data_IF_486255620717
#
_entry.id   IF_486255620717
#
_cell.length_a   1.000
_cell.length_b   1.000
_cell.length_c   1.000
_cell.angle_alpha   90.00
_cell.angle_beta   90.00
_cell.angle_gamma   90.00
#
_symmetry.space_group_name_H-M   'P 1'
#
loop_
_entity.id
_entity.type
_entity.pdbx_description
1 polymer ?
#
# COMPACT_ATOMS: atom_id res chain seq x y z
N UNK A 1 17.74 64.78 -18.38
CA UNK A 1 17.16 63.25 -17.74
C UNK A 1 17.19 62.34 -18.10
N UNK A 2 18.00 61.31 -18.19
CA UNK A 2 17.94 59.98 -18.85
C UNK A 2 17.72 59.19 -17.60
N UNK A 3 16.15 58.27 -17.59
CA UNK A 3 16.01 57.64 -17.26
C UNK A 3 16.66 55.87 -17.47
N UNK A 4 17.07 55.49 -16.15
CA UNK A 4 18.08 54.13 -16.04
C UNK A 4 16.35 53.04 -15.87
N UNK A 5 15.94 52.28 -16.90
CA UNK A 5 15.19 51.01 -16.40
C UNK A 5 16.06 50.04 -16.73
N UNK A 6 16.24 49.63 -14.58
CA UNK A 6 16.54 48.35 -14.68
C UNK A 6 15.84 47.38 -14.91
N UNK A 7 15.76 46.02 -15.46
CA UNK A 7 15.12 45.03 -15.82
C UNK A 7 15.83 44.07 -14.46
N UNK A 8 14.63 43.77 -13.63
CA UNK A 8 14.71 42.66 -12.60
C UNK A 8 14.29 41.33 -13.55
N UNK A 9 15.09 40.61 -13.82
CA UNK A 9 15.48 39.49 -14.60
C UNK A 9 15.17 38.37 -13.10
N UNK A 10 13.93 38.05 -12.95
CA UNK A 10 13.10 37.06 -11.33
C UNK A 10 13.62 35.84 -12.57
N UNK A 11 14.70 35.26 -12.20
CA UNK A 11 15.22 33.77 -11.91
C UNK A 11 13.78 33.04 -11.19
N UNK A 12 12.92 32.02 -11.92
CA UNK A 12 12.13 30.94 -11.27
C UNK A 12 13.12 29.99 -11.70
N UNK A 13 12.83 29.56 -9.92
CA UNK A 13 13.90 27.93 -9.65
C UNK A 13 12.57 27.97 -9.05
N UNK A 14 12.53 26.41 -10.74
CA UNK A 14 11.22 25.35 -10.41
C UNK A 14 12.05 24.64 -9.80
N UNK A 15 11.63 24.71 -8.16
CA UNK A 15 12.28 23.83 -7.30
C UNK A 15 11.20 22.02 -7.84
N UNK A 16 11.67 21.23 -8.26
CA UNK A 16 11.21 19.69 -8.22
C UNK A 16 11.73 19.77 -6.82
N UNK A 17 10.43 19.49 -6.64
CA UNK A 17 9.41 18.45 -5.26
C UNK A 17 10.24 17.10 -5.49
N UNK A 18 10.96 16.99 -5.00
CA UNK A 18 11.67 15.68 -5.01
C UNK A 18 10.84 15.01 -3.69
N UNK A 19 9.97 13.95 -3.84
CA UNK A 19 9.01 13.03 -3.37
C UNK A 19 10.09 11.87 -2.70
N UNK A 20 9.91 11.23 -1.70
CA UNK A 20 10.98 10.08 -1.08
C UNK A 20 10.99 9.09 -2.42
N UNK A 21 12.11 8.54 -2.56
CA UNK A 21 12.55 7.69 -3.75
C UNK A 21 12.39 6.14 -2.70
N UNK A 22 11.52 5.31 -2.78
CA UNK A 22 11.26 3.91 -2.74
C UNK A 22 11.72 2.99 -3.80
N UNK A 23 12.64 2.03 -3.31
CA UNK A 23 13.46 0.95 -4.05
C UNK A 23 12.92 0.06 -4.32
N UNK A 24 12.35 -0.53 -5.27
CA UNK A 24 11.97 -1.59 -5.43
C UNK A 24 13.08 -2.90 -4.55
N UNK A 25 12.07 -4.18 -4.10
CA UNK A 25 13.04 -5.11 -3.18
C UNK A 25 13.40 -4.14 -1.88
N UNK A 26 13.38 -3.35 -1.19
CA UNK A 26 13.83 -2.46 -0.11
C UNK A 26 12.16 -2.86 0.81
N UNK A 27 12.40 -3.22 2.06
CA UNK A 27 11.74 -2.88 3.24
C UNK A 27 11.67 -0.70 3.65
N UNK A 28 11.08 -0.49 3.70
CA UNK A 28 10.63 0.83 4.93
C UNK A 28 10.30 0.76 5.87
N UNK A 29 9.76 1.62 7.10
CA UNK A 29 9.61 1.48 8.08
C UNK A 29 8.76 2.83 8.46
N UNK A 30 7.69 3.38 9.01
CA UNK A 30 6.88 4.27 9.83
C UNK A 30 7.62 4.81 10.87
N UNK A 31 7.38 5.53 11.70
CA UNK A 31 8.15 5.80 13.01
C UNK A 31 7.79 4.96 14.11
N UNK A 32 8.65 4.43 15.29
CA UNK A 32 8.03 3.59 15.80
C UNK A 32 7.89 2.14 15.63
N UNK A 33 8.39 1.73 13.81
CA UNK A 33 7.84 0.49 13.25
C UNK A 33 6.98 0.17 13.13
N UNK A 34 5.80 1.02 13.19
CA UNK A 34 4.15 0.45 13.49
C UNK A 34 3.80 0.31 12.10
N UNK A 35 4.40 0.19 11.25
CA UNK A 35 4.20 0.11 9.66
C UNK A 35 4.99 0.03 9.05
N UNK A 36 4.99 -1.37 7.98
CA UNK A 36 5.85 -1.64 7.39
C UNK A 36 5.68 -1.67 5.73
N UNK A 37 6.48 -1.38 4.73
CA UNK A 37 5.82 -1.27 3.17
C UNK A 37 7.72 -1.59 2.89
N UNK A 38 6.95 -3.06 1.96
CA UNK A 38 8.10 -3.94 1.10
C UNK A 38 7.82 -2.97 -0.11
N UNK A 39 8.38 -2.56 -0.50
CA UNK A 39 8.63 -1.77 -2.35
C UNK A 39 8.57 -2.86 -3.43
N UNK A 40 7.58 -2.98 -4.16
CA UNK A 40 7.46 -3.69 -5.15
C UNK A 40 8.19 -2.96 -6.46
N UNK A 41 7.70 -3.77 -7.41
CA UNK A 41 8.17 -3.31 -9.13
C UNK A 41 7.40 -3.59 -10.13
N UNK A 42 6.01 -4.58 -9.55
CA UNK A 42 4.91 -4.83 -10.29
C UNK A 42 3.36 -4.04 -10.01
N UNK A 43 2.26 -4.08 -10.78
CA UNK A 43 0.84 -3.05 -10.75
C UNK A 43 0.46 -4.19 -10.07
N UNK A 44 0.89 -4.66 -8.76
CA UNK A 44 -0.09 -5.11 -7.65
C UNK A 44 0.35 -4.59 -5.78
N UNK A 45 -0.16 -4.24 -5.81
CA UNK A 45 -0.48 -3.66 -4.24
C UNK A 45 -1.04 -4.76 -3.12
N UNK A 46 -0.40 -4.98 -2.27
CA UNK A 46 -0.96 -5.74 -0.97
C UNK A 46 -1.19 -4.98 0.30
N UNK A 47 -2.01 -5.42 1.14
CA UNK A 47 -2.19 -4.44 2.07
C UNK A 47 -2.98 -5.25 3.20
N UNK A 48 -2.38 -5.12 4.44
CA UNK A 48 -3.18 -6.03 5.40
C UNK A 48 -2.93 -5.19 6.85
N UNK A 49 -4.32 -4.66 7.16
CA UNK A 49 -4.48 -3.70 8.09
C UNK A 49 -4.88 -4.53 9.21
N UNK A 50 -5.20 -5.51 9.49
CA UNK A 50 -5.94 -6.39 10.85
C UNK A 50 -5.00 -7.32 11.54
N UNK A 51 -4.11 -7.99 11.05
CA UNK A 51 -2.79 -9.19 10.80
C UNK A 51 -2.17 -8.71 12.06
N UNK A 52 -1.69 -7.52 12.68
CA UNK A 52 -0.98 -6.92 13.71
C UNK A 52 -1.10 -7.52 15.04
N UNK A 53 0.27 -7.51 15.65
CA UNK A 53 0.31 -7.98 16.98
C UNK A 53 0.99 -7.46 18.00
N UNK A 54 1.59 -6.21 17.38
CA UNK A 54 2.08 -5.18 18.36
C UNK A 54 1.13 -3.82 19.55
N UNK A 55 1.87 -4.15 20.76
CA UNK A 55 0.59 -3.56 22.07
C UNK A 55 1.31 -2.51 22.57
N UNK A 56 1.89 -1.71 21.88
CA UNK A 56 2.50 -0.33 22.79
C UNK A 56 1.69 0.01 24.06
N UNK A 57 2.38 0.20 24.88
CA UNK A 57 2.05 1.02 26.08
C UNK A 57 1.49 2.69 25.87
N UNK A 58 1.82 3.38 24.87
CA UNK A 58 1.70 4.60 24.47
C UNK A 58 0.59 4.71 23.61
N UNK A 59 -0.06 3.83 23.30
CA UNK A 59 -1.10 3.44 22.63
C UNK A 59 -2.62 3.00 22.97
N UNK A 60 -3.62 3.95 23.76
CA UNK A 60 -4.68 2.79 24.29
C UNK A 60 -5.24 1.83 23.37
N UNK A 61 -5.58 1.16 24.24
CA UNK A 61 -7.05 0.12 23.74
C UNK A 61 -8.10 0.85 22.95
N UNK A 62 -8.18 0.75 21.76
CA UNK A 62 -9.60 1.36 21.49
C UNK A 62 -10.94 0.52 21.82
N UNK A 63 -11.77 1.72 22.80
CA UNK A 63 -12.72 1.44 23.29
C UNK A 63 -13.90 2.60 22.50
N UNK A 64 -14.92 1.59 21.91
CA UNK A 64 -15.62 2.34 21.25
C UNK A 64 -17.02 1.31 20.90
N UNK A 65 -18.34 1.46 21.09
CA UNK A 65 -19.45 0.95 21.04
C UNK A 65 -19.62 -0.37 19.68
N UNK A 66 -19.32 0.33 18.97
CA UNK A 66 -18.78 -0.31 17.21
C UNK A 66 -17.52 -0.91 17.30
N UNK A 67 -16.71 -0.31 17.74
CA UNK A 67 -15.04 -0.92 17.73
C UNK A 67 -15.19 -2.46 17.39
N UNK A 68 -15.18 -2.66 15.87
CA UNK A 68 -13.66 -4.05 16.03
C UNK A 68 -12.77 -4.02 16.33
N UNK A 69 -12.64 -4.93 17.25
CA UNK A 69 -10.82 -5.31 17.64
C UNK A 69 -10.39 -6.20 17.64
N UNK A 70 -10.97 -7.77 17.21
CA UNK A 70 -10.76 -8.67 16.90
C UNK A 70 -9.67 -8.91 15.83
N UNK A 71 -8.22 -9.22 15.87
CA UNK A 71 -7.27 -9.32 14.63
C UNK A 71 -7.44 -10.36 13.46
N UNK A 72 -7.36 -10.13 12.47
CA UNK A 72 -7.43 -11.46 11.22
C UNK A 72 -5.85 -12.21 11.65
N UNK A 73 -6.13 -12.87 12.46
CA UNK A 73 -4.72 -13.98 12.47
C UNK A 73 -4.60 -14.60 11.48
N UNK A 74 -2.91 -14.57 11.43
CA UNK A 74 -1.89 -14.94 10.51
C UNK A 74 -2.56 -14.09 8.85
N UNK A 75 -2.99 -13.13 8.97
CA UNK A 75 -2.54 -12.70 7.50
C UNK A 75 -1.47 -11.92 7.51
N UNK A 76 -0.87 -11.45 8.54
CA UNK A 76 0.27 -10.63 7.65
C UNK A 76 1.28 -11.84 7.22
N UNK A 77 1.53 -12.89 7.83
CA UNK A 77 2.41 -14.50 7.53
C UNK A 77 1.86 -14.57 6.42
N UNK A 78 0.54 -14.31 5.59
CA UNK A 78 -0.23 -14.95 4.76
C UNK A 78 0.70 -14.04 3.87
N UNK A 79 0.33 -12.13 3.69
CA UNK A 79 0.64 -11.57 2.67
C UNK A 79 2.16 -11.78 2.37
N UNK A 80 2.74 -11.63 3.41
CA UNK A 80 4.21 -12.35 3.32
C UNK A 80 5.01 -13.90 2.56
N UNK A 81 4.08 -14.87 2.26
CA UNK A 81 4.20 -15.76 1.54
C UNK A 81 3.56 -15.31 0.16
N UNK A 82 2.77 -14.78 0.22
CA UNK A 82 1.95 -14.44 -1.36
C UNK A 82 2.72 -13.60 -1.70
N UNK A 83 3.89 -12.79 -1.00
CA UNK A 83 4.83 -11.94 -2.02
C UNK A 83 6.04 -12.90 -2.14
N UNK A 84 6.85 -13.69 -1.55
CA UNK A 84 7.52 -14.93 -1.89
C UNK A 84 6.95 -15.92 -2.95
N UNK A 85 5.91 -15.91 -2.90
CA UNK A 85 5.13 -17.57 -4.03
C UNK A 85 5.04 -16.52 -5.42
N UNK A 86 4.82 -14.80 -5.18
CA UNK A 86 4.93 -14.33 -6.46
C UNK A 86 6.28 -14.39 -7.19
N UNK A 87 7.02 -13.48 -6.04
CA UNK A 87 8.73 -13.66 -6.53
C UNK A 87 9.44 -15.09 -7.49
N UNK A 88 9.02 -16.21 -6.54
CA UNK A 88 9.45 -17.75 -7.07
C UNK A 88 8.80 -17.71 -8.45
N UNK A 89 7.51 -17.46 -8.54
CA UNK A 89 6.67 -17.93 -9.97
C UNK A 89 7.16 -17.06 -10.93
N UNK A 90 7.72 -15.99 -10.95
CA UNK A 90 8.17 -14.81 -11.82
C UNK A 90 9.81 -14.86 -12.08
N UNK A 91 10.45 -15.85 -11.08
CA UNK A 91 11.98 -16.12 -11.14
C UNK A 91 12.42 -14.46 -10.83
N UNK A 92 12.29 -14.16 -9.78
CA UNK A 92 12.52 -13.39 -8.92
C UNK A 92 12.18 -11.74 -9.39
N UNK A 93 11.66 -11.84 -10.91
CA UNK A 93 11.55 -10.01 -11.54
C UNK A 93 10.42 -9.55 -11.29
N UNK A 94 9.45 -10.10 -10.43
CA UNK A 94 8.35 -9.34 -10.16
C UNK A 94 8.06 -9.43 -8.76
N UNK A 95 7.95 -8.49 -8.22
CA UNK A 95 7.52 -8.05 -7.06
C UNK A 95 6.58 -7.19 -6.68
N UNK A 96 5.60 -7.84 -5.80
CA UNK A 96 4.31 -6.79 -5.46
C UNK A 96 4.78 -5.70 -4.31
N UNK A 97 3.47 -4.74 -4.29
CA UNK A 97 3.91 -3.58 -3.21
C UNK A 97 3.51 -4.46 -1.90
N UNK A 98 3.92 -4.31 -0.76
CA UNK A 98 3.36 -4.99 0.71
C UNK A 98 2.96 -4.21 1.62
N UNK A 99 1.95 -3.31 1.82
CA UNK A 99 1.91 -2.89 3.15
C UNK A 99 1.04 -3.15 4.34
N UNK A 100 1.92 -3.68 5.45
CA UNK A 100 1.29 -3.91 6.37
C UNK A 100 1.37 -2.97 8.09
N UNK A 101 0.29 -3.33 8.59
CA UNK A 101 -0.10 -2.52 9.73
C UNK A 101 0.25 -3.64 11.08
N UNK A 102 1.70 -3.34 11.43
CA UNK A 102 1.95 -3.86 12.62
C UNK A 102 1.17 -4.23 14.14
N UNK A 103 0.54 -2.98 14.37
CA UNK A 103 -0.54 -2.81 15.12
C UNK A 103 -1.64 -3.51 15.40
N UNK A 104 -1.89 -3.90 16.55
CA UNK A 104 -2.70 -4.79 17.28
C UNK A 104 -4.26 -4.18 16.71
N UNK A 105 -5.35 -4.63 16.40
CA UNK A 105 -6.46 -4.02 15.49
C UNK A 105 -7.01 -3.30 17.14
N UNK A 106 -6.63 -3.63 17.92
CA UNK A 106 -7.25 -3.23 19.30
C UNK A 106 -6.59 -1.65 19.80
N UNK A 107 -5.35 -1.15 19.04
CA UNK A 107 -4.42 -0.33 18.97
C UNK A 107 -4.82 0.74 18.06
N UNK A 108 -4.90 0.05 16.54
CA UNK A 108 -5.22 0.97 15.26
C UNK A 108 -6.27 0.00 14.29
N UNK A 109 -7.57 0.75 14.13
CA UNK A 109 -7.93 -0.32 12.87
C UNK A 109 -7.57 0.77 11.47
N UNK A 110 -6.68 0.10 10.74
CA UNK A 110 -6.43 0.89 9.71
C UNK A 110 -7.29 0.83 8.21
N UNK A 111 -8.53 0.04 8.52
CA UNK A 111 -9.85 -0.25 7.30
C UNK A 111 -10.69 0.89 7.96
N UNK A 112 -10.52 1.83 8.52
CA UNK A 112 -11.56 2.80 8.90
C UNK A 112 -10.91 3.83 8.46
N UNK A 113 -11.98 5.10 8.86
CA UNK A 113 -11.90 6.51 8.61
C UNK A 113 -10.51 6.88 9.95
N UNK A 114 -10.16 8.08 9.96
CA UNK A 114 -8.71 8.18 11.10
C UNK A 114 -9.88 8.36 12.52
N UNK A 115 -10.79 8.86 12.33
CA UNK A 115 -11.52 8.89 13.75
C UNK A 115 -11.97 7.73 14.66
N UNK A 116 -12.34 7.03 13.41
CA UNK A 116 -12.81 5.57 15.12
C UNK A 116 -11.30 4.84 14.06
N UNK A 117 -10.31 4.50 13.46
CA UNK A 117 -9.45 4.14 13.52
C UNK A 117 -8.47 4.28 15.08
N UNK A 118 -8.49 5.80 15.34
CA UNK A 118 -7.42 5.94 15.76
C UNK A 118 -7.77 6.58 17.28
N UNK A 119 -9.11 7.30 17.09
CA UNK A 119 -9.90 7.51 18.24
C UNK A 119 -9.12 8.58 19.50
N UNK A 120 -8.41 9.59 18.57
CA UNK A 120 -8.05 10.49 18.66
C UNK A 120 -6.10 10.56 19.49
N UNK A 121 -6.23 9.55 19.14
CA UNK A 121 -4.62 9.00 19.80
C UNK A 121 -3.78 9.73 18.71
N UNK A 122 -2.72 10.31 19.22
CA UNK A 122 -1.72 10.77 18.29
C UNK A 122 -0.73 9.85 17.22
N UNK A 123 -0.57 8.85 18.37
CA UNK A 123 0.62 7.76 17.71
C UNK A 123 -0.13 6.73 16.74
N UNK A 124 -1.24 6.43 16.89
CA UNK A 124 -2.29 5.98 16.30
C UNK A 124 -2.36 6.79 15.11
N UNK A 125 -3.03 7.46 15.06
CA UNK A 125 -3.40 8.82 14.34
C UNK A 125 -1.61 8.86 12.96
N UNK A 126 -0.92 8.84 13.69
CA UNK A 126 0.70 8.89 12.77
C UNK A 126 0.78 7.67 12.03
N UNK A 127 0.15 6.26 12.84
CA UNK A 127 0.42 4.96 12.15
C UNK A 127 -0.83 4.55 11.11
N UNK A 128 -1.71 5.95 11.25
CA UNK A 128 -2.99 5.39 10.12
C UNK A 128 -2.43 6.42 9.16
N UNK A 129 -1.50 7.22 9.05
CA UNK A 129 -1.18 8.22 7.95
C UNK A 129 -0.32 7.23 7.28
N UNK A 130 0.90 6.85 8.10
CA UNK A 130 1.74 6.57 7.73
C UNK A 130 1.13 5.42 6.21
N UNK A 131 0.67 4.49 7.31
CA UNK A 131 -0.54 3.02 6.05
C UNK A 131 -0.90 3.70 5.04
N UNK A 132 -1.84 4.56 5.42
CA UNK A 132 -2.20 5.27 3.78
C UNK A 132 -1.36 5.78 2.74
N UNK A 133 -0.57 6.73 3.27
CA UNK A 133 1.00 7.22 2.48
C UNK A 133 1.64 5.85 1.76
N UNK A 134 1.84 5.26 2.80
CA UNK A 134 2.27 3.73 2.00
C UNK A 134 1.87 3.68 0.84
N UNK A 135 0.57 3.38 0.78
CA UNK A 135 -0.36 2.71 -0.27
C UNK A 135 -0.21 3.94 -1.06
N UNK A 136 -0.61 5.32 -0.97
CA UNK A 136 -0.46 6.03 -2.02
C UNK A 136 0.75 6.04 -2.74
N UNK A 137 2.01 6.36 -2.00
CA UNK A 137 3.20 5.88 -2.97
C UNK A 137 3.69 4.74 -3.26
N UNK A 138 3.00 3.67 -3.20
CA UNK A 138 2.68 2.74 -4.18
C UNK A 138 2.26 2.51 -5.16
N UNK A 139 0.70 2.88 -5.37
CA UNK A 139 -0.23 3.67 -5.82
C UNK A 139 0.61 4.66 -7.35
N UNK A 140 1.33 5.66 -6.49
CA UNK A 140 2.29 6.48 -7.57
C UNK A 140 3.29 6.04 -8.56
N UNK A 141 3.07 4.45 -7.79
CA UNK A 141 5.06 4.00 -8.22
C UNK A 141 4.07 3.29 -9.56
N UNK A 142 3.27 2.25 -9.31
CA UNK A 142 2.58 1.62 -10.07
C UNK A 142 1.89 2.05 -11.30
N UNK A 143 1.05 3.28 -11.03
CA UNK A 143 0.83 4.64 -12.64
C UNK A 143 1.53 4.55 -12.78
N UNK A 144 3.04 5.37 -12.15
CA UNK A 144 4.36 5.77 -13.16
C UNK A 144 4.76 4.51 -14.37
N UNK A 145 4.98 3.80 -13.29
CA UNK A 145 5.41 2.42 -14.08
C UNK A 145 4.74 1.71 -15.03
N UNK A 146 3.09 1.40 -14.95
CA UNK A 146 2.09 0.73 -15.54
C UNK A 146 1.08 1.08 -16.08
N UNK A 147 0.92 3.15 -15.50
CA UNK A 147 -0.42 3.37 -16.21
C UNK A 147 -1.86 2.58 -15.03
N UNK A 148 -1.54 1.30 -14.67
CA UNK A 148 -2.84 1.03 -14.39
C UNK A 148 -2.50 -0.13 -13.15
N UNK A 149 -3.61 -0.35 -12.17
CA UNK A 149 -2.77 -1.33 -11.37
C UNK A 149 -3.67 -2.00 -10.19
N UNK A 150 -3.92 -2.76 -9.41
CA UNK A 150 -4.46 -3.28 -8.63
C UNK A 150 -3.85 -3.79 -7.54
N UNK A 151 -5.05 -3.40 -6.59
CA UNK A 151 -4.90 -3.21 -4.72
C UNK A 151 -5.68 -4.59 -4.13
N UNK A 152 -5.06 -5.48 -3.53
CA UNK A 152 -5.90 -6.56 -2.66
C UNK A 152 -5.33 -6.20 -1.17
N UNK A 153 -6.81 -5.96 -0.60
CA UNK A 153 -6.82 -5.88 0.88
C UNK A 153 -6.72 -6.78 1.23
N UNK A 154 -5.98 -7.35 2.28
CA UNK A 154 -6.00 -8.99 2.32
C UNK A 154 -6.74 -9.18 3.87
N UNK A 155 -7.44 -9.97 3.88
CA UNK A 155 -8.43 -9.56 5.79
C UNK A 155 -8.69 -11.35 5.83
N UNK A 156 -8.92 -11.82 7.28
CA UNK A 156 -9.97 -12.92 7.76
C UNK A 156 -10.49 -13.02 8.51
N UNK A 157 -11.61 -13.83 8.06
CA UNK A 157 -13.34 -13.61 8.51
C UNK A 157 -13.41 -14.77 9.50
N UNK A 158 -14.50 -15.12 9.81
CA UNK A 158 -14.95 -15.81 11.06
C UNK A 158 -15.84 -16.67 10.96
N UNK A 159 -16.66 -16.20 9.40
CA UNK A 159 -18.48 -16.56 9.27
C UNK A 159 -18.51 -17.93 9.16
N UNK A 160 -19.38 -18.17 9.45
CA UNK A 160 -19.92 -20.13 9.17
C UNK A 160 -19.14 -20.78 7.83
N UNK A 161 -19.63 -20.27 6.94
CA UNK A 161 -19.61 -20.63 5.90
C UNK A 161 -17.73 -20.45 5.29
N UNK A 162 -17.22 -21.84 4.94
CA UNK A 162 -15.62 -21.53 4.87
C UNK A 162 -15.57 -21.12 3.65
N UNK A 163 -15.31 -20.05 3.19
CA UNK A 163 -15.41 -19.69 1.55
C UNK A 163 -14.56 -18.25 1.66
N UNK A 164 -13.84 -17.96 0.64
CA UNK A 164 -13.19 -16.60 0.51
C UNK A 164 -14.45 -15.75 -0.26
N UNK A 165 -14.41 -14.45 0.50
CA UNK A 165 -15.66 -13.39 0.23
C UNK A 165 -14.52 -12.67 -0.65
N UNK A 166 -14.96 -11.48 -1.48
CA UNK A 166 -14.24 -11.19 -2.52
C UNK A 166 -15.27 -9.71 -2.18
N UNK A 167 -14.99 -8.68 -1.59
CA UNK A 167 -15.37 -7.18 -1.54
C UNK A 167 -15.02 -6.17 -2.62
N UNK A 168 -15.82 -5.86 -3.50
CA UNK A 168 -16.47 -4.79 -4.64
C UNK A 168 -16.75 -3.91 -4.31
N UNK A 169 -17.26 -3.50 -3.34
CA UNK A 169 -18.16 -2.68 -2.82
C UNK A 169 -19.44 -2.69 -2.71
N UNK A 170 -20.07 -4.11 -3.93
CA UNK A 170 -21.08 -4.16 -3.94
C UNK A 170 -21.80 -5.08 -2.80
N UNK A 171 -22.89 -4.71 -2.42
CA UNK A 171 -23.45 -5.56 -1.18
C UNK A 171 -24.00 -7.08 -1.72
N UNK A 172 -24.29 -8.05 -0.81
CA UNK A 172 -24.77 -9.14 -1.06
C UNK A 172 -25.84 -8.88 -1.71
N UNK A 173 -26.99 -8.03 -1.57
CA UNK A 173 -28.41 -7.86 -2.48
C UNK A 173 -27.91 -7.12 -3.96
N UNK A 174 -27.04 -6.47 -3.73
CA UNK A 174 -26.67 -6.06 -5.25
C UNK A 174 -26.02 -7.24 -6.44
N UNK A 175 -25.31 -7.56 -5.43
CA UNK A 175 -24.88 -9.16 -6.38
C UNK A 175 -25.79 -10.20 -6.55
N UNK A 176 -27.03 -10.39 -6.12
CA UNK A 176 -28.35 -11.19 -5.94
C UNK A 176 -28.87 -10.84 -7.18
N UNK A 177 -28.89 -9.56 -7.37
CA UNK A 177 -29.92 -8.48 -8.37
C UNK A 177 -29.86 -9.12 -9.88
N UNK A 178 -28.71 -9.96 -10.40
CA UNK A 178 -27.96 -10.38 -11.48
C UNK A 178 -27.14 -9.58 -12.33
N UNK A 179 -27.08 -10.52 -13.47
CA UNK A 179 -25.96 -9.56 -14.39
C UNK A 179 -26.53 -8.21 -14.87
N UNK A 180 -27.91 -8.44 -14.93
CA UNK A 180 -28.62 -7.25 -15.77
C UNK A 180 -28.71 -5.47 -15.04
N UNK A 181 -28.46 -5.84 -13.46
CA UNK A 181 -28.10 -4.68 -12.79
C UNK A 181 -26.28 -4.80 -12.35
N UNK A 182 -25.91 -5.73 -12.47
CA UNK A 182 -24.07 -5.75 -12.30
C UNK A 182 -23.59 -5.28 -13.75
N UNK A 183 -24.32 -5.03 -14.63
CA UNK A 183 -24.03 -4.71 -15.80
C UNK A 183 -24.62 -2.92 -15.88
N UNK A 184 -25.17 -2.39 -15.43
CA UNK A 184 -25.63 -1.11 -15.15
C UNK A 184 -24.34 -0.06 -15.05
N UNK A 185 -24.75 1.27 -15.55
CA UNK A 185 -24.02 2.09 -15.06
C UNK A 185 -23.66 2.35 -13.39
N UNK A 186 -24.74 2.28 -12.93
CA UNK A 186 -25.19 2.31 -11.26
C UNK A 186 -24.18 1.72 -10.44
N UNK A 187 -23.92 0.15 -11.06
CA UNK A 187 -23.56 -0.92 -10.22
C UNK A 187 -21.59 -0.59 -10.70
N UNK A 188 -21.86 -0.49 -11.89
CA UNK A 188 -20.28 -0.17 -12.04
C UNK A 188 -19.64 0.82 -11.63
N UNK A 189 -20.27 2.18 -11.73
CA UNK A 189 -19.66 3.39 -10.83
C UNK A 189 -19.78 3.49 -8.85
N UNK A 190 -20.16 2.36 -8.93
CA UNK A 190 -19.99 1.73 -7.37
C UNK A 190 -19.52 1.00 -6.80
N UNK A 191 -18.58 -0.35 -8.04
CA UNK A 191 -17.73 -1.05 -7.69
C UNK A 191 -16.14 -0.39 -7.35
N UNK A 192 -15.76 -0.89 -6.57
CA UNK A 192 -13.87 -0.69 -6.32
C UNK A 192 -13.55 -0.98 -7.89
N UNK A 193 -14.15 -2.15 -8.68
CA UNK A 193 -13.21 -2.05 -9.96
C UNK A 193 -13.95 -1.51 -10.82
N UNK A 194 -14.19 -0.35 -10.86
CA UNK A 194 -14.77 0.68 -11.69
C UNK A 194 -13.93 0.76 -13.58
N UNK A 195 -12.81 1.17 -12.70
CA UNK A 195 -12.07 1.12 -13.90
C UNK A 195 -11.54 -0.02 -14.85
N UNK A 196 -11.64 -1.21 -14.36
CA UNK A 196 -10.93 -2.42 -14.88
C UNK A 196 -12.26 -2.52 -15.50
N UNK A 197 -13.78 -2.48 -15.29
CA UNK A 197 -15.07 -2.70 -15.83
C UNK A 197 -15.23 -2.10 -16.95
N UNK A 198 -14.56 -0.59 -17.02
CA UNK A 198 -14.61 -0.39 -18.43
C UNK A 198 -13.23 0.04 -19.29
N UNK A 199 -12.56 -0.68 -19.17
CA UNK A 199 -11.05 -0.64 -19.50
C UNK A 199 -10.67 -2.15 -19.55
N UNK A 200 -10.77 -2.90 -19.57
CA UNK A 200 -10.34 -4.11 -19.02
C UNK A 200 -10.11 -4.75 -20.88
N UNK A 201 -8.84 -5.96 -20.98
CA UNK A 201 -8.29 -6.03 -22.59
C UNK A 201 -9.20 -6.61 -23.25
N UNK A 202 -10.26 -7.69 -22.67
CA UNK A 202 -10.70 -9.00 -23.21
C UNK A 202 -12.36 -8.49 -23.44
N UNK A 203 -12.83 -7.33 -23.40
CA UNK A 203 -13.97 -6.84 -23.02
C UNK A 203 -15.03 -7.32 -22.12
N UNK A 204 -14.77 -7.95 -21.18
CA UNK A 204 -15.54 -8.63 -20.43
C UNK A 204 -16.57 -7.24 -20.16
N UNK A 205 -18.20 -8.12 -19.50
CA UNK A 205 -19.00 -6.93 -18.67
C UNK A 205 -18.43 -6.99 -17.49
N UNK A 206 -18.95 -6.25 -16.51
CA UNK A 206 -18.67 -6.28 -15.04
C UNK A 206 -19.04 -7.61 -14.41
N UNK A 207 -20.11 -7.73 -14.48
CA UNK A 207 -20.46 -9.01 -13.93
C UNK A 207 -19.63 -10.43 -14.50
N UNK A 208 -19.10 -10.40 -15.41
CA UNK A 208 -18.17 -11.58 -15.68
C UNK A 208 -16.89 -11.24 -14.88
N UNK A 209 -16.54 -10.23 -15.04
CA UNK A 209 -14.94 -9.99 -13.98
C UNK A 209 -15.81 -9.96 -12.42
N UNK A 210 -16.93 -10.07 -12.06
CA UNK A 210 -17.54 -10.82 -10.48
C UNK A 210 -17.41 -11.92 -10.31
N UNK A 211 -18.11 -12.93 -11.29
CA UNK A 211 -18.49 -14.06 -11.01
C UNK A 211 -18.09 -14.81 -12.44
N UNK A 212 -18.02 -14.34 -13.18
CA UNK A 212 -17.49 -15.70 -14.39
C UNK A 212 -16.15 -16.32 -14.07
N UNK A 213 -16.23 -16.97 -15.13
CA UNK A 213 -14.92 -18.18 -15.04
C UNK A 213 -13.65 -17.64 -14.82
N UNK A 214 -13.18 -16.80 -15.67
CA UNK A 214 -11.51 -15.61 -15.36
C UNK A 214 -12.14 -14.70 -14.51
N UNK A 215 -13.25 -14.33 -13.70
CA UNK A 215 -13.24 -13.43 -12.42
C UNK A 215 -12.24 -13.96 -11.54
N UNK A 216 -12.15 -13.05 -10.28
CA UNK A 216 -11.08 -13.37 -9.39
C UNK A 216 -11.50 -14.75 -8.57
N UNK A 217 -12.78 -14.73 -8.14
CA UNK A 217 -13.32 -15.84 -7.35
C UNK A 217 -13.05 -17.24 -8.76
N UNK A 218 -13.46 -17.49 -9.76
CA UNK A 218 -12.73 -18.15 -10.67
C UNK A 218 -11.75 -18.73 -11.04
N UNK A 219 -10.70 -17.76 -10.81
CA UNK A 219 -9.18 -18.60 -10.31
C UNK A 219 -8.99 -19.01 -9.45
N UNK A 220 -9.47 -18.22 -7.85
CA UNK A 220 -9.53 -19.46 -6.93
C UNK A 220 -9.75 -20.71 -6.61
N UNK A 221 -11.10 -20.68 -7.92
CA UNK A 221 -11.96 -22.10 -7.58
C UNK A 221 -11.10 -22.78 -8.29
N UNK A 222 -10.12 -22.46 -9.70
CA UNK A 222 -9.35 -23.19 -10.51
C UNK A 222 -7.61 -24.04 -9.65
N UNK A 223 -7.44 -22.86 -8.92
CA UNK A 223 -6.74 -23.37 -7.49
C UNK A 223 -7.66 -24.02 -6.40
N UNK A 224 -8.40 -24.01 -6.19
CA UNK A 224 -9.51 -25.35 -5.30
C UNK A 224 -10.20 -24.75 -4.40
N UNK A 225 -10.26 -23.37 -4.20
CA UNK A 225 -10.52 -22.30 -2.98
C UNK A 225 -12.30 -21.36 -3.93
N UNK A 226 -13.13 -22.56 -2.94
CA UNK A 226 -14.30 -21.56 -3.07
C UNK A 226 -14.50 -20.61 -2.86
N UNK A 227 -14.97 -19.55 -3.65
CA UNK A 227 -15.27 -17.89 -3.32
C UNK A 227 -16.75 -17.39 -3.58
N UNK A 228 -16.96 -16.27 -3.37
CA UNK A 228 -18.65 -15.31 -3.62
C UNK A 228 -17.91 -14.01 -3.76
N UNK A 229 -17.91 -13.49 -5.10
CA UNK A 229 -18.85 -13.88 -5.63
C UNK A 229 -17.81 -14.78 -6.44
N UNK A 230 -18.32 -15.82 -7.47
CA UNK A 230 -17.18 -16.62 -8.07
C UNK A 230 -18.30 -17.31 -9.25
N UNK A 231 -17.63 -18.15 -9.66
CA UNK A 231 -18.46 -19.37 -10.96
C UNK A 231 -19.38 -19.96 -10.36
N UNK A 232 -19.13 -20.84 -9.22
CA UNK A 232 -20.14 -21.97 -8.64
C UNK A 232 -20.67 -21.11 -7.54
N UNK A 233 -20.49 -20.02 -6.74
CA UNK A 233 -21.31 -19.47 -5.63
C UNK A 233 -21.17 -17.63 -6.51
N UNK A 234 -22.31 -17.24 -6.79
CA UNK A 234 -22.36 -15.98 -7.54
C UNK A 234 -22.59 -14.77 -6.72
N UNK A 235 -22.88 -15.33 -5.52
CA UNK A 235 -23.93 -13.90 -4.32
C UNK A 235 -24.34 -14.70 -3.41
N UNK A 236 -23.86 -14.33 -2.24
CA UNK A 236 -24.01 -14.99 -0.70
C UNK A 236 -25.61 -15.11 -0.79
N UNK A 237 -26.15 -16.02 0.02
CA UNK A 237 -27.48 -15.58 -0.10
C UNK A 237 -28.01 -15.15 0.58
N UNK A 238 -29.65 -15.07 0.74
CA UNK A 238 -30.28 -13.73 2.06
C UNK A 238 -29.64 -14.17 3.42
N UNK A 239 -29.55 -13.89 3.87
CA UNK A 239 -29.13 -13.68 5.34
C UNK A 239 -27.96 -14.52 5.93
N UNK A 240 -27.04 -14.51 4.83
CA UNK A 240 -25.88 -14.82 4.84
C UNK A 240 -24.56 -13.94 5.00
N UNK A 241 -23.69 -14.23 5.93
CA UNK A 241 -22.30 -13.22 5.90
C UNK A 241 -21.92 -13.09 5.00
N UNK A 242 -21.48 -11.73 4.64
CA UNK A 242 -20.64 -11.56 3.52
C UNK A 242 -19.81 -9.83 3.55
N UNK A 243 -18.75 -10.11 3.30
CA UNK A 243 -18.14 -8.59 3.84
C UNK A 243 -17.95 -7.88 1.88
N UNK A 244 -18.50 -7.36 1.78
CA UNK A 244 -18.67 -6.52 0.43
C UNK A 244 -17.21 -5.67 0.02
N UNK A 245 -16.20 -5.28 1.11
CA UNK A 245 -15.16 -4.08 0.76
C UNK A 245 -15.65 -3.51 2.09
N UNK A 246 -14.09 -2.74 2.55
CA UNK A 246 -14.23 -1.76 3.51
C UNK A 246 -13.36 -0.20 2.63
N UNK A 247 -12.84 0.41 4.30
CA UNK A 247 -12.42 1.66 3.67
C UNK A 247 -11.04 1.80 2.76
N UNK A 248 -10.83 0.67 3.11
CA UNK A 248 -9.71 0.99 1.92
C UNK A 248 -9.77 0.53 0.51
N UNK A 249 -11.02 -0.39 0.30
CA UNK A 249 -11.34 -0.71 -0.97
C UNK A 249 -12.08 0.52 -1.39
N UNK A 250 -12.66 1.38 -0.59
CA UNK A 250 -13.02 2.46 -1.29
C UNK A 250 -12.18 3.68 -1.50
N UNK A 251 -11.28 4.15 -0.54
CA UNK A 251 -10.46 5.30 -0.08
C UNK A 251 -9.51 5.05 -1.87
N UNK A 252 -9.11 3.72 -1.99
CA UNK A 252 -7.91 3.52 -2.69
C UNK A 252 -8.21 2.71 -4.24
N UNK A 253 -9.43 2.22 -3.78
CA UNK A 253 -10.11 1.74 -5.07
C UNK A 253 -10.11 3.02 -6.38
N UNK A 254 -11.19 1.94 -7.33
CA UNK A 254 -10.85 3.38 -8.73
C UNK A 254 -12.43 3.92 -8.72
N UNK A 255 -13.50 3.59 -7.77
CA UNK A 255 -15.18 4.29 -7.55
C UNK A 255 -14.75 5.86 -7.77
N UNK A 256 -13.57 6.56 -7.24
CA UNK A 256 -13.41 7.70 -7.61
C UNK A 256 -13.02 8.10 -8.97
N UNK A 257 -13.16 7.29 -10.31
CA UNK A 257 -12.33 7.27 -11.15
C UNK A 257 -10.90 7.18 -11.18
N UNK A 258 -10.30 6.95 -10.48
CA UNK A 258 -9.12 6.42 -10.36
C UNK A 258 -8.39 5.24 -11.40
N UNK A 259 -7.16 4.76 -11.53
CA UNK A 259 -6.65 4.03 -12.02
C UNK A 259 -6.46 2.48 -11.22
N UNK A 260 -6.15 2.58 -10.59
CA UNK A 260 -5.63 1.68 -9.43
C UNK A 260 -7.16 0.53 -8.89
N UNK A 261 -7.63 -0.51 -9.18
CA UNK A 261 -8.80 -0.71 -8.43
C UNK A 261 -8.47 -1.66 -7.40
N UNK A 262 -9.58 -1.97 -6.55
CA UNK A 262 -8.99 -2.27 -4.51
C UNK A 262 -10.15 -3.80 -4.91
N UNK A 263 -9.91 -4.79 -4.20
CA UNK A 263 -10.90 -5.95 -3.91
C UNK A 263 -10.19 -6.62 -2.48
N UNK A 264 -11.05 -6.37 -1.92
CA UNK A 264 -10.95 -7.13 -0.23
C UNK A 264 -10.92 -8.47 -0.64
N UNK A 265 -10.01 -9.42 -0.32
CA UNK A 265 -9.78 -10.53 0.13
C UNK A 265 -10.17 -10.96 1.33
N UNK A 266 -11.29 -11.38 2.00
CA UNK A 266 -11.64 -11.74 3.41
C UNK A 266 -11.48 -13.32 3.30
N UNK A 267 -10.23 -13.84 3.99
CA UNK A 267 -10.36 -15.42 3.88
C UNK A 267 -10.34 -15.83 5.06
N UNK A 268 -11.77 -17.23 5.22
CA UNK A 268 -11.98 -17.68 5.73
C UNK A 268 -10.69 -18.63 6.71
N UNK A 269 -10.73 -18.65 7.52
CA UNK A 269 -9.90 -19.64 9.12
C UNK A 269 -8.95 -21.54 8.29
N UNK A 270 -9.65 -22.00 8.91
CA UNK A 270 -10.08 -23.28 8.46
C UNK A 270 -9.15 -23.62 7.12
N UNK A 271 -8.48 -24.40 6.65
CA UNK A 271 -7.66 -24.73 5.62
C UNK A 271 -6.96 -23.45 4.91
N UNK A 272 -7.15 -22.68 5.57
CA UNK A 272 -6.07 -21.23 4.59
C UNK A 272 -5.49 -20.46 5.38
N UNK A 273 -5.94 -20.22 6.90
CA UNK A 273 -5.14 -19.10 7.98
C UNK A 273 -4.83 -19.88 9.26
N UNK A 274 -5.62 -21.21 9.30
CA UNK A 274 -5.12 -21.89 10.39
C UNK A 274 -3.82 -22.41 10.92
N UNK A 275 -3.15 -22.86 9.77
CA UNK A 275 -1.69 -23.35 10.25
C UNK A 275 -0.50 -22.57 8.81
N UNK A 276 0.90 -22.67 9.00
CA UNK A 276 1.53 -22.65 8.31
C UNK A 276 1.30 -23.68 7.26
N UNK A 277 0.69 -24.61 7.18
CA UNK A 277 0.85 -25.58 5.78
C UNK A 277 0.11 -24.66 4.99
N UNK A 278 -1.39 -24.41 5.78
CA UNK A 278 -2.47 -23.94 4.92
C UNK A 278 -2.06 -22.49 3.98
N UNK A 279 -1.38 -21.77 5.64
CA UNK A 279 -1.09 -20.28 4.85
C UNK A 279 -0.15 -20.59 3.70
N UNK A 280 0.97 -22.14 3.32
CA UNK A 280 1.79 -21.83 2.07
C UNK A 280 0.92 -22.30 0.93
N UNK A 281 -0.25 -22.93 0.61
CA UNK A 281 -0.95 -23.35 0.31
C UNK A 281 -1.82 -22.67 -0.67
N UNK A 282 -1.71 -21.92 -0.01
CA UNK A 282 -3.18 -20.88 -0.01
C UNK A 282 -2.28 -19.61 -0.84
N UNK A 283 -1.06 -19.14 -0.12
CA UNK A 283 -0.49 -18.00 -0.80
C UNK A 283 0.09 -18.75 -2.50
N UNK A 284 0.71 -19.80 -2.54
CA UNK A 284 0.80 -20.25 -3.59
C UNK A 284 -0.20 -20.20 -4.49
N UNK A 285 -1.81 -20.51 -4.53
CA UNK A 285 -2.83 -20.47 -4.98
C UNK A 285 -3.28 -18.79 -5.27
N UNK A 286 -3.12 -17.99 -4.34
CA UNK A 286 -3.62 -16.80 -4.35
C UNK A 286 -2.45 -15.89 -5.32
N UNK A 287 -1.10 -16.48 -5.78
CA UNK A 287 -0.25 -16.11 -6.31
C UNK A 287 -0.86 -16.12 -7.75
N UNK A 288 -0.65 -17.51 -8.34
CA UNK A 288 -1.14 -17.79 -9.18
C UNK A 288 -2.56 -17.48 -9.92
N UNK A 289 -3.72 -17.14 -9.20
CA UNK A 289 -4.81 -16.22 -9.14
C UNK A 289 -4.57 -14.84 -9.73
N UNK A 290 -3.48 -14.16 -8.80
CA UNK A 290 -3.31 -13.04 -9.36
C UNK A 290 -2.56 -12.52 -10.43
N UNK A 291 -1.47 -13.56 -10.50
CA UNK A 291 -1.15 -13.35 -11.85
C UNK A 291 -1.71 -13.31 -12.90
N UNK A 292 -2.39 -14.71 -12.95
CA UNK A 292 -3.50 -15.00 -13.95
C UNK A 292 -4.81 -13.84 -14.02
N UNK A 293 -5.29 -13.45 -13.14
CA UNK A 293 -5.77 -12.09 -13.36
C UNK A 293 -5.59 -10.86 -13.94
N UNK A 294 -4.29 -10.06 -13.69
CA UNK A 294 -3.51 -9.28 -14.19
C UNK A 294 -3.13 -9.51 -15.59
N UNK A 295 -2.54 -10.31 -15.77
CA UNK A 295 -2.44 -10.96 -17.21
C UNK A 295 -3.74 -11.20 -18.17
N UNK A 296 -4.72 -11.60 -17.87
CA UNK A 296 -6.19 -11.49 -18.30
C UNK A 296 -6.70 -10.24 -18.45
N UNK A 297 -7.02 -9.63 -17.50
CA UNK A 297 -7.47 -8.65 -17.55
C UNK A 297 -7.14 -6.97 -17.64
N UNK A 298 -5.73 -6.87 -17.29
CA UNK A 298 -5.25 -5.48 -17.29
C UNK A 298 -4.39 -5.59 -18.45
N UNK A 299 -3.08 -6.62 -18.85
CA UNK A 299 -2.02 -6.45 -19.19
C UNK A 299 -2.03 -7.34 -20.59
N UNK A 300 -2.81 -8.07 -20.51
CA UNK A 300 -2.37 -8.92 -21.76
C UNK A 300 -1.77 -10.30 -21.33
N UNK A 301 -1.62 -11.45 -22.39
CA UNK A 301 -0.57 -12.75 -21.68
C UNK A 301 0.59 -12.31 -21.23
N UNK A 302 1.03 -11.47 -22.40
CA UNK A 302 2.46 -11.29 -22.52
C UNK A 302 2.64 -9.73 -21.84
N UNK A 303 2.04 -9.08 -22.05
CA UNK A 303 2.14 -7.46 -21.33
C UNK A 303 2.24 -7.07 -19.95
N UNK A 304 2.05 -8.28 -18.88
CA UNK A 304 2.51 -8.43 -17.56
C UNK A 304 4.20 -8.22 -17.15
N UNK A 305 4.70 -6.65 -17.33
CA UNK A 305 6.19 -6.78 -17.11
C UNK A 305 6.31 -5.86 -16.04
N UNK A 306 7.73 -6.34 -15.28
CA UNK A 306 8.13 -6.28 -14.50
C UNK A 306 9.37 -5.39 -14.70
N UNK A 307 9.91 -3.95 -14.31
CA UNK A 307 11.24 -3.19 -14.78
C UNK A 307 11.68 -4.38 -14.07
N UNK A 308 13.14 -4.26 -14.67
CA UNK A 308 14.41 -5.11 -14.20
C UNK A 308 14.55 -4.09 -12.67
N UNK A 309 14.84 -5.12 -11.16
CA UNK A 309 15.65 -4.52 -10.42
C UNK A 309 16.74 -4.77 -10.60
N UNK A 310 17.12 -3.37 -11.37
CA UNK A 310 18.49 -3.23 -11.44
C UNK A 310 19.36 -3.21 -10.07
N UNK A 311 20.12 -4.45 -9.94
CA UNK A 311 20.52 -4.66 -8.81
C UNK A 311 22.11 -4.11 -9.69
N UNK A 312 22.35 -3.34 -10.01
CA UNK A 312 23.31 -2.13 -10.74
C UNK A 312 24.20 -2.01 -9.34
N UNK A 313 25.01 -2.91 -9.00
CA UNK A 313 26.59 -2.78 -8.52
C UNK A 313 27.15 -2.48 -9.82
N UNK A 314 26.34 -0.88 -10.15
CA UNK A 314 27.67 0.05 -11.27
C UNK A 314 27.97 1.03 -10.06
N UNK A 315 29.14 0.98 -9.17
CA UNK A 315 29.56 2.50 -8.93
C UNK A 315 29.58 3.02 -10.24
N UNK A 316 28.62 3.97 -10.37
CA UNK A 316 28.65 5.25 -11.30
C UNK A 316 28.68 6.19 -9.73
N UNK A 317 29.77 6.93 -10.00
CA UNK A 317 30.32 8.30 -9.28
C UNK A 317 28.69 8.95 -9.00
N UNK A 318 27.34 8.65 -8.81
CA UNK A 318 26.64 9.45 -8.19
C UNK A 318 26.58 10.12 -6.91
N UNK A 319 26.51 11.37 -6.92
CA UNK A 319 26.45 11.76 -5.05
C UNK A 319 25.69 11.01 -4.23
N UNK A 320 26.18 10.16 -3.45
CA UNK A 320 25.37 9.27 -2.50
C UNK A 320 24.47 10.67 -2.08
N UNK A 321 23.62 10.01 -2.35
CA UNK A 321 21.94 10.64 -2.23
C UNK A 321 21.37 9.53 -0.54
N UNK A 322 20.99 10.28 -0.03
CA UNK A 322 20.46 9.40 1.39
C UNK A 322 18.80 10.23 1.38
N UNK A 323 17.91 9.14 1.49
CA UNK A 323 16.67 9.32 1.64
C UNK A 323 16.04 9.78 3.38
N UNK A 324 15.04 9.88 3.25
CA UNK A 324 14.09 10.55 4.16
C UNK A 324 12.71 9.98 4.42
N UNK A 325 11.73 9.48 5.69
CA UNK A 325 10.60 8.98 5.54
C UNK A 325 10.10 9.02 6.88
N UNK A 326 8.96 9.49 6.87
CA UNK A 326 8.08 9.93 6.24
C UNK A 326 7.73 11.65 5.96
N UNK A 327 7.88 12.46 4.81
CA UNK A 327 8.10 13.89 4.40
C UNK A 327 6.73 14.02 3.34
N UNK A 328 5.76 14.83 4.15
CA UNK A 328 6.20 15.40 5.34
C UNK A 328 5.78 14.91 6.61
N UNK A 329 6.53 15.30 7.90
CA UNK A 329 6.38 13.88 9.36
C UNK A 329 6.51 15.15 10.18
N UNK A 330 6.04 14.67 11.85
CA UNK A 330 5.45 15.19 12.29
C UNK A 330 6.68 15.32 13.65
N UNK A 331 7.02 14.04 14.32
CA UNK A 331 7.92 13.80 15.20
C UNK A 331 9.38 13.40 14.92
N UNK A 332 9.38 12.80 13.68
CA UNK A 332 10.57 12.05 13.45
C UNK A 332 10.63 11.59 12.03
N UNK A 333 11.55 11.10 11.59
CA UNK A 333 11.97 10.74 10.64
C UNK A 333 12.84 9.49 10.17
N UNK A 334 12.55 8.25 9.77
CA UNK A 334 13.77 7.65 8.91
C UNK A 334 14.58 8.07 8.07
N UNK A 335 16.14 8.00 8.26
CA UNK A 335 16.60 8.02 7.65
C UNK A 335 17.36 6.98 6.58
N UNK A 336 17.66 7.15 5.66
CA UNK A 336 18.77 6.16 4.38
C UNK A 336 20.19 6.52 4.22
N UNK A 337 20.75 6.14 4.78
CA UNK A 337 22.28 6.47 4.69
C UNK A 337 23.09 5.60 3.48
N UNK A 338 23.75 6.25 2.37
CA UNK A 338 24.90 5.24 1.74
C UNK A 338 26.03 4.79 2.49
N UNK A 339 26.77 5.48 3.55
CA UNK A 339 27.65 5.57 3.70
C UNK A 339 27.74 6.09 5.63
N UNK A 340 28.85 5.99 6.00
CA UNK A 340 28.53 6.65 7.80
C UNK A 340 29.35 7.75 6.89
N UNK A 341 28.89 8.90 7.88
CA UNK A 341 28.28 10.63 7.38
C UNK A 341 27.92 11.34 8.92
N UNK A 342 27.51 12.61 8.24
CA UNK A 342 27.33 13.51 9.23
C UNK A 342 25.99 14.53 8.49
N UNK A 343 24.61 14.34 8.98
CA UNK A 343 23.98 14.92 8.97
C UNK A 343 23.18 16.55 9.64
N UNK A 344 23.05 17.32 9.53
CA UNK A 344 22.66 18.62 9.56
C UNK A 344 21.84 19.23 9.21
N UNK A 345 20.70 19.55 9.92
CA UNK A 345 19.58 20.27 9.78
C UNK A 345 19.49 22.04 10.30
N UNK A 346 19.05 22.42 9.03
CA UNK A 346 19.20 23.72 9.29
C UNK A 346 17.57 24.18 9.02
N UNK A 347 17.56 25.56 9.85
CA UNK A 347 15.99 26.17 9.17
C UNK A 347 16.41 27.14 8.04
N UNK A 348 15.48 28.17 7.30
CA UNK A 348 15.32 28.46 6.29
C UNK A 348 16.32 29.89 6.11
N UNK A 349 16.69 30.32 7.54
CA UNK A 349 17.92 31.49 7.68
C UNK A 349 19.17 30.82 7.47
N UNK A 350 19.68 29.47 7.45
CA UNK A 350 20.96 28.84 7.61
C UNK A 350 21.30 28.37 9.02
N UNK A 351 19.96 28.66 9.92
CA UNK A 351 20.81 28.08 11.42
C UNK A 351 20.62 27.19 11.34
N UNK A 352 21.94 26.50 11.84
CA UNK A 352 21.79 25.18 12.38
C UNK A 352 20.81 24.14 13.79
N UNK A 353 19.76 23.29 13.30
CA UNK A 353 19.00 23.15 14.38
C UNK A 353 19.73 22.31 14.84
N UNK A 354 20.20 21.28 14.26
CA UNK A 354 20.57 19.74 14.90
C UNK A 354 22.06 19.35 14.18
N UNK A 355 22.51 18.68 14.69
CA UNK A 355 23.50 17.92 13.89
C UNK A 355 23.71 16.38 14.67
N UNK A 356 24.15 15.29 13.53
CA UNK A 356 24.00 13.96 14.15
C UNK A 356 25.07 13.19 13.29
N UNK A 357 25.88 12.50 14.08
CA UNK A 357 27.13 11.79 13.37
C UNK A 357 26.75 10.47 13.19
N UNK A 358 26.72 9.81 11.98
CA UNK A 358 25.83 8.24 11.85
C UNK A 358 27.39 7.22 11.68
N UNK A 359 27.41 6.37 12.31
CA UNK A 359 28.77 5.28 12.00
C UNK A 359 28.77 4.28 11.39
N UNK A 360 27.37 4.19 10.39
CA UNK A 360 27.18 2.94 9.74
C UNK A 360 26.57 3.79 8.57
N UNK A 361 26.42 3.24 7.37
CA UNK A 361 25.37 3.06 6.11
C UNK A 361 23.91 2.22 6.84
N UNK A 362 22.95 2.94 6.32
CA UNK A 362 21.41 2.25 6.60
C UNK A 362 20.83 2.82 7.36
N UNK A 363 19.48 2.20 7.50
CA UNK A 363 18.48 3.09 7.91
C UNK A 363 18.65 3.33 9.46
N UNK A 364 18.42 4.77 9.98
CA UNK A 364 18.51 5.46 11.17
C UNK A 364 17.36 6.16 11.33
N UNK A 365 17.24 6.40 12.56
CA UNK A 365 15.38 6.92 13.16
C UNK A 365 16.04 8.07 13.72
N UNK A 366 15.50 9.48 13.09
CA UNK A 366 16.03 11.00 13.44
C UNK A 366 14.56 11.37 14.03
N UNK A 367 14.50 11.61 15.15
CA UNK A 367 13.68 12.65 15.94
C UNK A 367 13.64 14.01 15.82
N UNK A 368 12.38 14.95 15.45
CA UNK A 368 12.76 16.47 15.29
C UNK A 368 12.49 17.25 16.42
N UNK A 369 13.66 17.19 16.42
CA UNK A 369 13.45 18.44 18.28
C UNK A 369 12.98 19.71 17.65
N UNK A 370 12.90 20.20 16.75
CA UNK A 370 12.34 22.23 16.34
C UNK A 370 10.84 21.90 16.04
N UNK A 371 10.40 23.08 15.71
CA UNK A 371 9.33 23.66 15.83
C UNK A 371 9.02 24.34 13.80
N UNK A 372 10.15 24.14 13.35
CA UNK A 372 10.49 24.59 12.23
C UNK A 372 9.54 24.11 11.05
N UNK A 373 8.52 24.59 10.33
CA UNK A 373 7.82 23.98 9.33
C UNK A 373 8.28 23.24 8.21
N UNK A 374 9.59 23.93 7.98
CA UNK A 374 10.64 23.84 6.79
C UNK A 374 11.63 23.60 7.09
N UNK A 375 12.63 22.91 7.09
CA UNK A 375 13.92 22.55 6.79
C UNK A 375 14.94 21.78 5.96
N UNK A 376 16.41 22.45 5.59
CA UNK A 376 16.60 21.38 4.92
C UNK A 376 17.99 20.61 5.62
N UNK A 377 17.71 19.53 5.10
CA UNK A 377 18.78 18.55 6.27
C UNK A 377 20.09 18.28 4.83
N UNK A 378 21.25 18.46 5.67
CA UNK A 378 22.35 18.32 4.51
C UNK A 378 23.43 17.03 5.01
N UNK A 379 23.57 16.25 4.26
CA UNK A 379 24.19 15.02 4.90
C UNK A 379 25.34 15.44 3.73
N UNK A 380 26.67 14.60 4.72
CA UNK A 380 27.90 15.03 4.17
C UNK A 380 28.50 13.40 4.75
N UNK A 381 28.84 12.66 3.53
CA UNK A 381 29.25 11.62 3.62
C UNK A 381 30.68 11.15 3.81
N UNK A 382 31.60 9.78 4.44
CA UNK A 382 32.53 9.68 4.72
C UNK A 382 33.90 9.95 3.69
N UNK A 383 32.89 9.75 2.33
CA UNK A 383 33.90 10.09 1.05
C UNK A 383 33.92 11.62 0.66
N UNK A 384 33.36 12.63 1.36
CA UNK A 384 33.48 14.07 1.16
C UNK A 384 31.92 14.52 0.46
N UNK A 385 31.19 13.33 0.11
CA UNK A 385 30.32 13.50 -1.03
C UNK A 385 29.14 14.36 0.24
N UNK A 386 28.14 15.53 -0.41
CA UNK A 386 27.88 16.08 -0.04
C UNK A 386 25.99 16.36 -0.42
N UNK A 387 25.08 16.24 0.10
CA UNK A 387 23.64 16.32 -0.65
C UNK A 387 22.53 16.96 0.21
N UNK A 388 21.56 17.49 -0.11
CA UNK A 388 20.68 18.06 0.44
C UNK A 388 19.20 18.04 0.07
N UNK A 389 18.20 17.88 1.00
CA UNK A 389 16.78 16.92 1.23
C UNK A 389 16.30 18.07 2.13
N UNK A 390 14.89 18.73 1.26
CA UNK A 390 13.84 19.32 1.74
C UNK A 390 12.85 18.60 2.57
N UNK A 391 12.95 18.88 4.12
CA UNK A 391 11.78 18.17 5.21
C UNK A 391 10.47 19.25 5.43
N UNK A 392 9.33 18.55 4.93
CA UNK A 392 8.48 18.91 5.67
C UNK A 392 7.80 18.94 6.98
N UNK A 393 7.75 19.72 8.05
CA UNK A 393 6.92 19.06 9.30
C UNK A 393 5.82 19.60 9.81
N UNK A 394 4.77 18.62 9.43
CA UNK A 394 3.23 18.83 9.21
C UNK A 394 2.70 17.73 10.59
N UNK A 395 2.07 18.52 11.61
CA UNK A 395 1.60 17.59 13.01
C UNK A 395 0.07 18.00 12.58
N UNK A 396 -0.57 16.80 12.83
CA UNK A 396 -1.96 17.21 12.59
C UNK A 396 -2.93 17.82 13.81
#
# INVERSE_FOLDING_TARGET
>A
MKFLITCFLGLVFSSSLLGQSFFPGKTYFSEQEYIEYFTGNMPLILTIPHGGVLVPSNIPNRNCAECVTVMDANTQELGRYVLEEIKKITGGNCLPHLIINRLRRTKLDANRDLFEAALGNPDASNAWYAFHRFIDSAKMQVLNQSGRGLLIDLHGHGHAIQRLELGYLLSGSNLRAGNNFLNSTTAIENSSIRFLALNNKNNYRHAELLNGLESLGGFFETERYTAVPGPSDIAPRSGEDYFSGGYNTERHGSVDSGKIDAIQIECNFSGVRDNEISLKFFAEATANALIKYLKTHYFGKDGLSCPTITTTAVEQNKPATFSIFPNPACHSVTIDLPQSGKLKIYDLTGRVLNESTFSTAGVHYLPLQFQEKFVLLQYIGHDGSNTSMKLIRECP
#
